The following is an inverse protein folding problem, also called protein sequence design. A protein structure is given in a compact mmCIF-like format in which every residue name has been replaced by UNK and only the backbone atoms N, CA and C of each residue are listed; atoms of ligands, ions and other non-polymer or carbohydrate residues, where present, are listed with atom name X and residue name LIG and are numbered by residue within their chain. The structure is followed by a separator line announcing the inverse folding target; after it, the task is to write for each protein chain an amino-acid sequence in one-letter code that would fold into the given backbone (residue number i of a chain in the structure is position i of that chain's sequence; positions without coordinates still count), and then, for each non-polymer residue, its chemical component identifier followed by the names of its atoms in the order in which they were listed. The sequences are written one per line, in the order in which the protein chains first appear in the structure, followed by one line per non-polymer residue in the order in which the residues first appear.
data_IF_237443674869
#
_entry.id   IF_237443674869
#
_cell.length_a   1.000
_cell.length_b   1.000
_cell.length_c   1.000
_cell.angle_alpha   90.00
_cell.angle_beta   90.00
_cell.angle_gamma   90.00
#
_symmetry.space_group_name_H-M   'P 1'
#
loop_
_entity.id
_entity.type
_entity.pdbx_description
1 polymer ?
#
# COMPACT_ATOMS: atom_id res chain seq x y z
N UNK A 1 -2.15 -8.17 35.16
CA UNK A 1 -2.26 -6.75 35.46
C UNK A 1 -2.79 -5.82 34.76
N UNK A 2 -3.52 -5.33 35.28
CA UNK A 2 -4.60 -4.09 34.27
C UNK A 2 -3.76 -3.80 33.10
N UNK A 3 -4.01 -3.93 31.86
CA UNK A 3 -3.18 -3.61 30.71
C UNK A 3 -3.27 -1.69 30.21
N UNK A 4 -4.59 -1.12 31.10
CA UNK A 4 -5.08 -0.38 30.41
C UNK A 4 -4.22 0.80 31.45
N UNK A 5 -3.68 0.57 32.16
CA UNK A 5 -3.43 1.10 33.11
C UNK A 5 -1.22 1.77 33.08
N UNK A 6 -1.68 1.00 31.88
CA UNK A 6 0.17 1.37 31.53
C UNK A 6 0.13 2.28 30.58
N UNK A 7 -0.78 2.96 30.15
CA UNK A 7 -0.24 3.80 29.77
C UNK A 7 -0.41 3.81 28.11
N UNK A 8 -0.16 2.55 27.25
CA UNK A 8 0.63 2.13 26.35
C UNK A 8 -1.00 1.39 25.51
N UNK A 9 -1.01 1.79 24.05
CA UNK A 9 -2.02 0.67 23.53
C UNK A 9 -1.54 1.11 22.27
N UNK A 10 -1.53 -0.66 21.81
CA UNK A 10 -1.70 -1.02 19.70
C UNK A 10 -2.58 -0.79 19.07
N UNK A 11 -2.38 0.16 17.97
CA UNK A 11 -3.14 -0.02 17.02
C UNK A 11 -3.18 -0.73 15.93
N UNK A 12 -4.06 -1.97 15.42
CA UNK A 12 -4.00 -2.72 14.48
C UNK A 12 -4.89 -1.86 13.02
N UNK A 13 -4.25 -1.99 12.45
CA UNK A 13 -5.63 -1.66 10.78
C UNK A 13 -5.14 -2.58 9.67
N UNK A 14 -6.07 -3.12 9.15
CA UNK A 14 -5.94 -4.44 7.76
C UNK A 14 -7.41 -3.94 7.17
N UNK A 15 -6.86 -4.23 6.03
CA UNK A 15 -8.31 -4.83 5.08
C UNK A 15 -9.08 -5.97 5.50
N UNK A 16 -9.91 -5.91 5.50
CA UNK A 16 -11.22 -7.08 6.25
C UNK A 16 -10.87 -8.02 5.36
N UNK A 17 -10.95 -8.07 3.89
CA UNK A 17 -10.64 -9.00 3.31
C UNK A 17 -9.53 -9.85 2.78
N UNK A 18 -8.81 -9.18 3.70
CA UNK A 18 -7.41 -9.97 4.02
C UNK A 18 -7.94 -11.52 4.83
N UNK A 19 -8.48 -11.37 5.78
CA UNK A 19 -9.18 -12.32 6.69
C UNK A 19 -10.18 -13.25 6.02
N UNK A 20 -10.08 -14.39 4.90
CA UNK A 20 -10.86 -15.30 4.73
C UNK A 20 -10.99 -15.13 2.84
N UNK A 21 -10.97 -13.98 2.78
CA UNK A 21 -10.83 -13.71 1.25
C UNK A 21 -9.95 -13.76 0.43
N UNK A 22 -8.96 -12.81 0.48
CA UNK A 22 -7.59 -13.10 -0.11
C UNK A 22 -6.81 -14.03 0.67
N UNK A 23 -6.79 -14.41 2.11
CA UNK A 23 -6.15 -15.37 2.77
C UNK A 23 -7.09 -16.69 3.63
N UNK A 24 -7.50 -17.67 2.55
CA UNK A 24 -8.46 -18.32 3.60
C UNK A 24 -8.13 -19.18 4.46
N UNK A 25 -8.98 -19.26 5.49
CA UNK A 25 -8.29 -19.70 6.90
C UNK A 25 -7.83 -18.52 8.32
N UNK A 26 -7.73 -17.61 7.47
CA UNK A 26 -6.76 -16.72 8.11
C UNK A 26 -7.74 -16.01 9.51
N UNK A 27 -9.17 -15.67 8.55
CA UNK A 27 -10.38 -15.74 9.86
C UNK A 27 -10.22 -16.69 10.98
N UNK A 28 -9.50 -17.28 11.29
CA UNK A 28 -9.97 -18.47 12.07
C UNK A 28 -8.82 -17.49 13.30
N UNK A 29 -7.45 -17.64 12.91
CA UNK A 29 -6.83 -16.46 13.27
C UNK A 29 -7.13 -15.05 14.63
N UNK A 30 -7.96 -14.47 13.57
CA UNK A 30 -8.47 -13.49 14.01
C UNK A 30 -9.90 -13.80 14.77
N UNK A 31 -10.45 -14.63 15.01
CA UNK A 31 -11.36 -15.14 15.88
C UNK A 31 -10.27 -15.49 17.22
N UNK A 32 -9.18 -16.37 17.05
CA UNK A 32 -8.50 -16.90 18.58
C UNK A 32 -8.11 -15.15 19.06
N UNK A 33 -7.58 -14.55 18.13
CA UNK A 33 -7.26 -12.96 18.83
C UNK A 33 -8.41 -12.25 19.77
N UNK A 34 -9.54 -12.43 18.87
CA UNK A 34 -10.61 -11.75 19.62
C UNK A 34 -11.07 -12.67 20.93
N UNK A 35 -10.51 -14.21 21.37
CA UNK A 35 -10.69 -14.97 22.26
C UNK A 35 -10.17 -15.23 23.16
N UNK A 36 -8.51 -14.26 22.71
CA UNK A 36 -7.61 -14.38 23.85
C UNK A 36 -8.02 -13.72 25.17
N UNK A 37 -7.20 -14.10 26.42
CA UNK A 37 -7.15 -13.32 27.68
C UNK A 37 -6.11 -12.63 27.65
N UNK A 38 -5.11 -12.76 26.93
CA UNK A 38 -3.77 -12.14 26.94
C UNK A 38 -3.89 -10.25 26.41
N UNK A 39 -4.84 -10.22 25.78
CA UNK A 39 -5.04 -8.79 25.28
C UNK A 39 -6.29 -8.05 26.40
N UNK A 40 -6.46 -6.70 26.52
CA UNK A 40 -7.84 -6.03 26.79
C UNK A 40 -7.87 -5.52 24.95
N UNK A 41 -8.82 -6.05 24.54
CA UNK A 41 -9.21 -5.32 23.60
C UNK A 41 -10.10 -4.26 23.74
N UNK A 42 -10.30 -2.72 22.44
CA UNK A 42 -11.12 -1.69 22.98
C UNK A 42 -11.68 -1.28 21.97
N UNK A 43 -12.19 -0.50 21.66
CA UNK A 43 -12.65 0.03 20.51
C UNK A 43 -11.94 1.47 20.45
N UNK A 44 -12.13 1.91 19.10
CA UNK A 44 -11.25 3.19 19.17
C UNK A 44 -11.83 4.28 19.54
N UNK A 45 -13.68 4.07 19.79
CA UNK A 45 -14.32 5.12 20.47
C UNK A 45 -13.89 4.98 21.68
N UNK A 46 -13.22 3.84 22.30
CA UNK A 46 -13.31 4.03 24.28
C UNK A 46 -12.28 4.20 24.35
N UNK A 47 -11.08 4.38 23.48
CA UNK A 47 -9.55 4.79 23.43
C UNK A 47 -9.50 6.24 24.82
N UNK A 48 -10.39 7.30 24.26
CA UNK A 48 -10.26 8.40 25.05
C UNK A 48 -10.70 8.58 26.77
N UNK A 49 -11.25 7.17 26.67
CA UNK A 49 -12.10 6.84 28.25
C UNK A 49 -10.60 6.41 29.06
N UNK A 50 -9.62 5.72 28.55
CA UNK A 50 -8.58 5.18 29.31
C UNK A 50 -7.20 5.76 29.13
N UNK A 51 -7.10 6.91 27.96
CA UNK A 51 -5.98 7.14 27.53
C UNK A 51 -6.40 8.86 27.64
N UNK A 52 -5.60 9.41 28.83
CA UNK A 52 -6.45 10.87 28.63
C UNK A 52 -4.93 11.82 27.77
N UNK A 53 -3.74 11.69 27.73
CA UNK A 53 -2.76 11.98 27.37
C UNK A 53 -2.98 12.09 25.90
N UNK A 54 -2.65 13.72 25.60
CA UNK A 54 -3.13 14.30 23.71
C UNK A 54 -1.96 14.91 23.81
N UNK A 55 -1.01 15.04 22.72
CA UNK A 55 -0.48 15.70 22.30
C UNK A 55 -0.52 16.06 20.80
N UNK A 56 -0.38 17.80 20.90
CA UNK A 56 -0.71 17.56 19.46
C UNK A 56 0.67 17.75 18.86
N UNK A 57 0.19 16.96 17.23
CA UNK A 57 1.18 17.15 16.56
C UNK A 57 0.58 17.55 14.84
N UNK A 58 1.18 17.60 14.21
CA UNK A 58 0.95 17.98 12.49
C UNK A 58 1.32 16.65 11.70
N UNK A 59 0.16 16.07 11.35
CA UNK A 59 0.62 15.34 10.32
C UNK A 59 1.18 15.36 8.93
N UNK A 60 1.93 14.77 8.74
CA UNK A 60 3.04 15.33 6.72
C UNK A 60 1.64 14.32 6.16
N UNK A 61 1.70 15.10 4.83
CA UNK A 61 1.12 14.68 3.43
C UNK A 61 1.50 13.36 3.10
N UNK A 62 0.80 12.16 3.76
CA UNK A 62 1.49 10.95 3.41
C UNK A 62 -0.08 10.07 3.25
N UNK A 63 0.11 8.88 2.81
CA UNK A 63 -0.63 7.96 2.86
C UNK A 63 0.01 6.61 3.65
N UNK A 64 -0.09 5.47 3.96
CA UNK A 64 0.74 4.53 4.60
C UNK A 64 1.21 3.53 4.14
N UNK A 65 1.14 4.27 2.69
CA UNK A 65 2.07 3.56 1.44
C UNK A 65 3.38 4.41 1.34
N UNK A 66 3.32 5.92 2.02
CA UNK A 66 4.67 6.82 1.35
C UNK A 66 5.89 6.36 2.37
N UNK A 67 7.00 5.65 1.63
CA UNK A 67 7.91 6.45 2.30
C UNK A 67 8.70 7.20 2.76
N UNK A 68 9.63 7.74 3.38
CA UNK A 68 10.12 8.89 4.38
C UNK A 68 10.83 9.82 2.74
N UNK A 69 11.28 9.00 1.95
CA UNK A 69 12.16 9.79 0.93
C UNK A 69 11.06 10.50 0.39
N UNK A 70 9.89 9.90 -0.07
CA UNK A 70 8.24 10.23 -1.08
C UNK A 70 7.97 11.63 -0.17
N UNK A 71 8.19 11.97 1.05
CA UNK A 71 7.83 12.62 2.07
C UNK A 71 8.78 14.09 1.33
N UNK A 72 9.76 13.60 1.70
CA UNK A 72 10.86 14.73 1.39
C UNK A 72 11.02 14.88 -0.12
N UNK A 73 10.62 14.03 -0.83
CA UNK A 73 10.63 14.57 -2.25
C UNK A 73 9.33 15.27 -2.69
N UNK A 74 8.35 15.41 -1.67
CA UNK A 74 6.58 15.97 -2.22
C UNK A 74 6.16 14.79 -3.61
N UNK A 75 6.54 13.60 -3.44
CA UNK A 75 5.80 12.77 -4.62
C UNK A 75 4.91 11.82 -3.27
N UNK A 76 4.18 12.22 -2.79
CA UNK A 76 3.06 11.45 -2.36
C UNK A 76 2.18 11.22 -3.13
N UNK A 77 0.79 9.97 -2.77
CA UNK A 77 -0.27 9.66 -3.64
C UNK A 77 -0.19 8.95 -5.21
N UNK A 78 1.09 8.84 -5.42
CA UNK A 78 1.16 8.51 -6.64
C UNK A 78 0.41 7.49 -7.58
N UNK A 79 -0.52 6.32 -6.14
CA UNK A 79 -1.45 5.62 -6.92
C UNK A 79 -2.46 6.32 -7.33
N UNK A 80 -2.83 7.41 -6.72
CA UNK A 80 -3.98 8.27 -6.95
C UNK A 80 -3.88 9.50 -8.20
N UNK A 81 -2.58 9.73 -7.89
CA UNK A 81 -2.61 11.14 -8.81
C UNK A 81 -1.03 11.67 -8.93
N UNK A 82 -0.63 10.25 -9.65
CA UNK A 82 1.28 10.23 -10.37
C UNK A 82 1.12 11.53 -11.74
N UNK A 83 2.20 12.52 -11.35
CA UNK A 83 2.23 13.68 -12.87
C UNK A 83 2.67 13.63 -13.91
N UNK A 84 3.24 11.98 -14.05
CA UNK A 84 3.66 10.91 -15.35
C UNK A 84 3.00 10.83 -15.83
N UNK A 85 1.70 9.84 -14.84
CA UNK A 85 0.73 9.15 -15.02
C UNK A 85 -0.75 10.57 -15.98
N UNK A 86 -0.25 10.66 -17.57
CA UNK A 86 -1.51 11.04 -18.22
C UNK A 86 -2.89 10.69 -18.02
N UNK A 87 -3.31 9.47 -18.12
CA UNK A 87 -4.82 8.82 -17.33
C UNK A 87 -5.45 9.65 -15.85
N UNK A 88 -4.62 9.44 -15.13
CA UNK A 88 -4.42 10.31 -13.74
C UNK A 88 -4.66 11.79 -13.75
N UNK A 89 -4.37 12.54 -15.06
CA UNK A 89 -3.96 13.84 -15.17
C UNK A 89 -5.53 14.31 -15.87
N UNK A 90 -6.07 13.26 -16.66
CA UNK A 90 -7.34 13.33 -17.21
C UNK A 90 -8.69 13.05 -16.52
N UNK A 91 -8.76 12.09 -15.71
CA UNK A 91 -9.47 11.51 -14.45
C UNK A 91 -9.56 12.78 -13.51
N UNK A 92 -8.60 13.24 -12.95
CA UNK A 92 -8.78 14.26 -12.33
C UNK A 92 -9.07 15.90 -12.67
N UNK A 93 -8.54 16.15 -13.57
CA UNK A 93 -9.73 17.17 -14.85
C UNK A 93 -10.61 16.74 -14.66
N UNK A 94 -11.54 15.53 -15.29
CA UNK A 94 -12.83 15.33 -15.55
C UNK A 94 -13.09 15.60 -14.38
N UNK A 95 -12.53 15.21 -12.59
CA UNK A 95 -13.37 14.86 -11.56
C UNK A 95 -13.79 16.51 -11.31
N UNK A 96 -12.51 17.40 -11.62
CA UNK A 96 -13.26 18.72 -11.28
C UNK A 96 -13.83 19.22 -11.95
N UNK A 97 -14.19 19.16 -13.05
CA UNK A 97 -15.13 19.68 -14.05
C UNK A 97 -16.63 18.96 -13.74
N UNK A 98 -16.51 18.64 -13.09
CA UNK A 98 -17.89 17.25 -12.54
C UNK A 98 -18.38 18.09 -11.35
N UNK A 99 -17.12 18.24 -10.39
CA UNK A 99 -17.08 18.81 -9.27
C UNK A 99 -17.59 19.69 -8.99
N UNK A 100 -17.32 21.04 -9.77
CA UNK A 100 -17.43 21.91 -10.40
C UNK A 100 -19.08 22.54 -10.85
N UNK A 101 -19.45 21.50 -11.62
CA UNK A 101 -21.22 21.64 -11.79
C UNK A 101 -22.02 21.06 -11.04
N UNK A 102 -21.48 20.13 -10.09
CA UNK A 102 -22.52 19.89 -9.20
C UNK A 102 -22.18 20.46 -7.89
N UNK A 103 -21.76 21.28 -7.73
CA UNK A 103 -21.51 22.44 -6.56
C UNK A 103 -21.91 23.83 -6.96
N UNK A 104 -22.55 24.07 -8.29
CA UNK A 104 -22.90 24.99 -9.16
C UNK A 104 -24.33 24.88 -9.25
N UNK A 105 -24.63 23.62 -9.20
CA UNK A 105 -26.07 23.45 -9.18
C UNK A 105 -26.81 24.12 -8.08
N UNK A 106 -28.16 24.52 -7.76
CA UNK A 106 -29.49 24.77 -6.67
C UNK A 106 -29.12 23.10 -5.82
N UNK A 107 -28.85 23.74 -4.40
CA UNK A 107 -29.60 22.59 -3.75
C UNK A 107 -30.40 22.41 -3.53
N UNK A 108 -31.49 23.40 -4.06
CA UNK A 108 -33.11 23.17 -3.80
C UNK A 108 -33.55 22.57 -4.77
N UNK A 109 -33.21 22.29 -6.12
CA UNK A 109 -33.75 21.77 -7.34
C UNK A 109 -33.86 20.11 -7.55
N UNK A 110 -35.06 19.70 -7.91
CA UNK A 110 -35.85 18.43 -7.85
C UNK A 110 -34.54 16.91 -7.65
N UNK A 111 -33.41 17.64 -8.72
CA UNK A 111 -32.81 16.58 -8.86
C UNK A 111 -31.54 16.43 -8.16
N UNK A 112 -31.30 17.71 -7.10
CA UNK A 112 -29.91 17.62 -6.79
C UNK A 112 -29.40 16.54 -5.97
N UNK A 113 -30.45 15.96 -4.83
CA UNK A 113 -30.14 14.43 -4.14
C UNK A 113 -29.42 13.56 -5.12
N UNK A 114 -30.57 13.27 -6.33
CA UNK A 114 -29.70 12.53 -7.51
C UNK A 114 -28.41 12.80 -8.04
N UNK A 115 -27.94 13.92 -8.25
CA UNK A 115 -26.98 14.45 -8.71
C UNK A 115 -25.85 14.28 -7.34
N UNK A 116 -25.72 14.57 -6.35
CA UNK A 116 -25.20 14.51 -5.66
C UNK A 116 -24.50 13.43 -5.02
N UNK A 117 -25.37 12.18 -4.52
CA UNK A 117 -25.51 11.04 -4.88
C UNK A 117 -24.96 10.04 -5.60
N UNK A 118 -24.96 10.64 -6.91
CA UNK A 118 -24.05 10.20 -8.58
C UNK A 118 -22.74 10.22 -8.25
N UNK A 119 -22.53 11.82 -7.78
CA UNK A 119 -21.50 12.34 -7.24
C UNK A 119 -19.93 11.11 -6.58
N UNK A 120 -21.04 11.28 -5.41
CA UNK A 120 -20.43 10.24 -4.19
C UNK A 120 -19.79 9.18 -4.23
N UNK A 121 -21.26 8.35 -5.25
CA UNK A 121 -20.63 7.36 -5.63
C UNK A 121 -19.03 7.07 -6.74
N UNK A 122 -18.89 8.24 -7.70
CA UNK A 122 -18.40 8.60 -8.54
C UNK A 122 -16.94 9.24 -8.21
N UNK A 123 -17.01 9.58 -6.99
CA UNK A 123 -15.62 9.80 -6.04
C UNK A 123 -15.05 8.48 -5.74
N UNK A 124 -15.44 7.36 -5.41
CA UNK A 124 -14.52 6.27 -5.00
C UNK A 124 -13.41 5.98 -6.05
N UNK A 125 -12.60 6.11 -5.01
CA UNK A 125 -11.29 5.91 -5.19
C UNK A 125 -10.32 5.03 -6.15
N UNK A 126 -10.92 4.56 -6.29
CA UNK A 126 -10.25 3.07 -6.89
C UNK A 126 -10.43 3.01 -8.28
N UNK A 127 -11.12 4.15 -9.09
CA UNK A 127 -10.56 3.83 -10.52
C UNK A 127 -8.85 4.43 -10.71
N UNK A 128 -8.40 5.86 -9.88
CA UNK A 128 -7.49 6.49 -9.91
C UNK A 128 -6.17 5.41 -9.64
N UNK A 129 -7.04 4.25 -8.28
CA UNK A 129 -5.99 3.38 -8.03
C UNK A 129 -5.56 2.54 -8.99
N UNK A 130 -6.38 1.65 -9.17
CA UNK A 130 -6.26 0.94 -11.01
C UNK A 130 -5.87 1.09 -12.13
N UNK A 131 -5.87 2.70 -12.61
CA UNK A 131 -5.37 3.69 -13.33
C UNK A 131 -3.75 3.82 -13.03
N UNK A 132 -3.45 3.55 -11.52
CA UNK A 132 -1.74 3.84 -11.59
C UNK A 132 -0.79 3.38 -12.37
N UNK A 133 -1.19 1.12 -12.67
CA UNK A 133 -0.76 0.44 -12.94
C UNK A 133 0.87 0.17 -11.89
N UNK A 134 0.62 0.49 -11.03
CA UNK A 134 1.92 0.15 -9.94
C UNK A 134 1.16 -0.76 -8.65
N UNK A 135 0.90 -1.82 -8.39
CA UNK A 135 1.42 -2.74 -9.56
C UNK A 135 0.28 -3.32 -10.09
N UNK A 136 -1.04 -2.94 -9.83
CA UNK A 136 -2.34 -3.37 -10.45
C UNK A 136 -3.00 -2.77 -11.47
N UNK A 137 -3.81 -3.12 -12.34
CA UNK A 137 -4.69 -2.41 -13.35
C UNK A 137 -5.69 -3.43 -13.89
N UNK A 138 -7.03 -2.42 -14.05
CA UNK A 138 -8.27 -2.93 -14.32
C UNK A 138 -8.58 -1.48 -15.06
N UNK A 139 -8.90 -2.45 -16.50
CA UNK A 139 -9.86 -1.45 -17.61
C UNK A 139 -11.16 -1.39 -16.86
N UNK A 140 -11.66 -2.17 -16.34
CA UNK A 140 -12.93 -2.06 -15.98
C UNK A 140 -13.09 -1.05 -14.44
N UNK A 141 -12.40 -1.04 -14.00
CA UNK A 141 -12.63 0.20 -12.94
C UNK A 141 -11.91 1.50 -13.48
N UNK A 142 -11.46 1.34 -14.43
CA UNK A 142 -10.95 3.04 -15.24
C UNK A 142 -12.33 3.26 -15.69
N UNK A 143 -12.93 2.70 -16.74
CA UNK A 143 -13.98 2.95 -17.33
C UNK A 143 -15.23 3.35 -16.31
N UNK A 144 -15.69 2.40 -15.37
CA UNK A 144 -16.37 2.65 -14.44
C UNK A 144 -16.57 3.95 -13.55
N UNK A 145 -15.02 4.29 -13.14
CA UNK A 145 -15.10 5.88 -12.74
C UNK A 145 -15.46 6.89 -13.88
N UNK A 146 -14.42 6.45 -15.00
CA UNK A 146 -14.97 7.85 -16.05
C UNK A 146 -16.38 8.05 -16.90
N UNK A 147 -16.90 6.59 -16.67
CA UNK A 147 -18.09 6.74 -16.80
C UNK A 147 -18.93 7.14 -15.83
N UNK A 148 -19.07 7.19 -14.33
CA UNK A 148 -19.51 7.83 -13.76
C UNK A 148 -19.52 9.01 -12.92
N UNK A 149 -18.46 9.73 -13.69
CA UNK A 149 -18.57 11.07 -13.82
C UNK A 149 -19.04 11.42 -15.00
N UNK A 150 -19.03 11.13 -16.09
CA UNK A 150 -19.99 12.29 -17.12
C UNK A 150 -21.56 11.16 -16.70
N UNK A 151 -21.70 10.23 -16.47
CA UNK A 151 -23.32 9.87 -16.10
C UNK A 151 -23.27 10.99 -15.57
N UNK A 152 -23.51 11.16 -14.15
CA UNK A 152 -23.47 12.28 -12.93
C UNK A 152 -23.32 13.74 -13.57
N UNK A 153 -22.47 14.05 -14.60
CA UNK A 153 -22.75 15.34 -15.39
C UNK A 153 -24.26 15.42 -16.13
N UNK A 154 -24.17 14.35 -16.94
CA UNK A 154 -25.69 14.14 -18.16
C UNK A 154 -26.97 14.59 -16.91
N UNK A 155 -27.19 14.25 -15.66
CA UNK A 155 -27.96 14.62 -14.84
C UNK A 155 -28.51 15.98 -14.09
N UNK A 156 -27.44 16.60 -14.43
CA UNK A 156 -27.20 18.00 -13.97
C UNK A 156 -28.08 18.61 -15.01
N UNK A 157 -29.55 19.68 -14.41
CA UNK A 157 -30.09 19.95 -15.59
C UNK A 157 -29.62 21.29 -16.18
N UNK A 158 -30.10 21.63 -17.41
CA UNK A 158 -29.68 22.90 -17.80
C UNK A 158 -28.28 23.46 -18.44
N UNK A 159 -27.31 22.14 -18.61
CA UNK A 159 -26.06 22.68 -18.40
C UNK A 159 -25.88 22.57 -19.61
N UNK A 160 -24.81 23.25 -20.17
CA UNK A 160 -24.16 23.75 -21.33
C UNK A 160 -24.06 22.55 -22.12
N UNK A 161 -23.83 22.72 -23.21
CA UNK A 161 -23.97 21.34 -24.21
C UNK A 161 -22.24 21.31 -24.71
N UNK A 162 -20.92 22.44 -24.66
CA UNK A 162 -19.83 22.53 -24.53
C UNK A 162 -19.19 21.74 -23.43
N UNK A 163 -19.60 21.45 -22.06
CA UNK A 163 -19.53 21.13 -21.01
C UNK A 163 -19.35 19.55 -21.21
N UNK A 164 -20.63 19.33 -21.87
CA UNK A 164 -20.92 17.60 -21.77
C UNK A 164 -20.28 17.09 -22.94
N UNK A 165 -19.70 17.70 -23.94
CA UNK A 165 -18.86 17.45 -24.75
C UNK A 165 -16.96 17.55 -24.26
N UNK A 166 -16.91 18.40 -23.54
CA UNK A 166 -15.78 18.07 -23.16
C UNK A 166 -15.43 17.01 -22.09
N UNK A 167 -16.48 16.69 -21.22
CA UNK A 167 -16.64 15.45 -20.09
C UNK A 167 -16.46 14.38 -20.87
N UNK A 168 -17.09 14.41 -21.73
CA UNK A 168 -17.14 13.42 -23.27
C UNK A 168 -15.89 13.37 -23.63
N UNK A 169 -14.54 14.26 -24.20
CA UNK A 169 -13.69 13.87 -24.74
C UNK A 169 -12.81 13.36 -23.89
N UNK A 170 -12.65 13.91 -22.55
CA UNK A 170 -12.16 13.16 -21.24
C UNK A 170 -12.54 11.94 -20.99
N UNK A 171 -13.55 11.61 -21.17
CA UNK A 171 -13.84 9.89 -20.84
C UNK A 171 -13.42 9.16 -22.29
N UNK A 172 -13.54 9.55 -23.52
CA UNK A 172 -13.14 8.74 -24.84
C UNK A 172 -11.19 8.77 -24.51
N UNK A 173 -10.74 9.96 -24.34
CA UNK A 173 -9.14 9.85 -23.96
C UNK A 173 -8.65 9.05 -22.95
N UNK A 174 -9.37 8.73 -22.01
CA UNK A 174 -8.78 7.92 -20.81
C UNK A 174 -9.05 6.83 -21.33
N UNK A 175 -10.41 6.45 -21.72
CA UNK A 175 -10.64 4.98 -22.20
C UNK A 175 -9.88 4.17 -23.25
N UNK A 176 -9.61 5.45 -24.31
CA UNK A 176 -8.83 5.11 -25.76
C UNK A 176 -7.12 5.01 -24.84
N UNK A 177 -6.81 5.59 -24.48
CA UNK A 177 -5.36 5.78 -23.88
C UNK A 177 -5.28 4.14 -23.05
N UNK A 178 -6.33 3.78 -21.95
CA UNK A 178 -6.21 2.79 -20.94
C UNK A 178 -6.29 1.61 -22.11
N UNK A 179 -6.89 1.29 -23.24
CA UNK A 179 -6.76 0.02 -23.80
C UNK A 179 -5.73 0.23 -24.98
N UNK A 180 -5.37 1.64 -25.21
CA UNK A 180 -4.06 1.41 -26.02
C UNK A 180 -2.74 1.03 -25.08
N UNK A 181 -3.05 1.12 -24.09
CA UNK A 181 -1.25 0.44 -22.78
C UNK A 181 -1.86 -0.55 -22.77
N UNK A 182 -3.16 -1.70 -22.83
CA UNK A 182 -3.21 -2.91 -22.29
C UNK A 182 -2.82 -3.93 -23.87
N UNK A 183 -3.31 -2.95 -24.98
CA UNK A 183 -3.06 -3.55 -26.45
C UNK A 183 -1.73 -3.45 -26.53
N UNK A 184 -0.63 -2.58 -26.28
CA UNK A 184 0.43 -2.31 -26.85
C UNK A 184 1.41 -3.37 -25.35
N UNK A 185 1.27 -3.40 -24.61
CA UNK A 185 1.89 -4.49 -23.37
C UNK A 185 2.23 -3.75 -22.53
N UNK A 186 2.12 -2.15 -22.33
CA UNK A 186 2.62 -1.39 -21.82
C UNK A 186 2.44 -1.51 -20.00
N UNK A 187 1.34 -1.98 -20.01
CA UNK A 187 1.16 -2.28 -18.70
C UNK A 187 1.83 -3.59 -18.09
N UNK A 188 1.82 -4.39 -19.19
CA UNK A 188 2.84 -5.99 -18.83
C UNK A 188 4.29 -5.27 -18.55
N UNK A 189 4.53 -4.79 -19.79
CA UNK A 189 6.45 -4.17 -19.13
C UNK A 189 6.43 -3.17 -18.21
N UNK A 190 5.32 -2.49 -17.42
CA UNK A 190 5.37 -1.76 -16.56
C UNK A 190 5.57 -2.63 -15.34
N UNK A 191 4.53 -3.51 -15.03
CA UNK A 191 4.63 -4.90 -14.41
C UNK A 191 5.87 -6.05 -14.41
N UNK A 192 6.11 -6.06 -15.28
CA UNK A 192 7.55 -6.40 -15.50
C UNK A 192 8.70 -6.16 -14.86
N UNK A 193 8.69 -4.64 -15.29
CA UNK A 193 9.94 -4.13 -14.63
C UNK A 193 9.95 -3.90 -13.32
N UNK A 194 8.80 -3.86 -12.48
CA UNK A 194 8.30 -4.28 -10.76
C UNK A 194 9.27 -5.64 -10.19
N UNK A 195 8.29 -7.07 -10.87
CA UNK A 195 8.72 -7.60 -10.50
C UNK A 195 10.37 -8.37 -10.94
N UNK A 196 10.68 -7.80 -11.57
CA UNK A 196 12.88 -7.96 -12.10
C UNK A 196 13.39 -7.06 -11.14
N UNK A 197 13.07 -6.22 -10.63
CA UNK A 197 13.46 -6.06 -8.43
C UNK A 197 13.62 -6.93 -7.83
N UNK A 198 12.56 -7.93 -7.87
CA UNK A 198 12.45 -8.63 -6.72
C UNK A 198 12.78 -10.24 -6.90
N UNK A 199 13.16 -10.18 -8.21
CA UNK A 199 14.29 -11.05 -8.93
C UNK A 199 15.81 -10.69 -8.38
N UNK A 200 16.46 -9.50 -8.04
CA UNK A 200 18.01 -9.28 -7.81
C UNK A 200 17.67 -10.25 -6.66
N UNK A 201 19.01 -10.78 -6.21
CA UNK A 201 19.49 -11.57 -5.56
C UNK A 201 19.55 -10.53 -3.94
N UNK A 202 19.14 -10.70 -2.76
CA UNK A 202 19.12 -10.00 -2.14
C UNK A 202 20.72 -9.24 -1.76
N UNK A 203 21.78 -10.34 -1.62
CA UNK A 203 23.20 -9.67 -1.89
C UNK A 203 23.42 -8.65 -2.89
N UNK A 204 22.84 -9.27 -3.93
CA UNK A 204 23.06 -7.98 -4.92
C UNK A 204 22.26 -6.84 -4.80
N UNK A 205 21.00 -6.66 -4.11
CA UNK A 205 19.93 -5.36 -3.83
C UNK A 205 20.87 -4.25 -2.69
N UNK A 206 21.96 -5.42 -1.60
CA UNK A 206 22.58 -4.53 -0.65
C UNK A 206 23.67 -4.08 -1.19
N UNK A 207 24.44 -5.01 -1.65
CA UNK A 207 25.91 -4.58 -1.76
C UNK A 207 26.31 -3.78 -3.14
N UNK A 208 25.47 -4.04 -4.06
CA UNK A 208 25.36 -2.89 -5.25
C UNK A 208 25.14 -1.98 -5.78
N UNK A 209 24.09 -0.89 -3.77
CA UNK A 209 23.84 0.24 -3.58
C UNK A 209 24.63 0.78 -2.45
N UNK A 210 24.78 1.85 -2.98
CA UNK A 210 25.60 2.68 -2.13
C UNK A 210 25.08 2.99 -0.54
N UNK A 211 26.07 3.14 0.73
CA UNK A 211 25.78 2.54 1.59
C UNK A 211 24.59 1.80 2.30
N UNK A 212 24.43 0.68 1.53
CA UNK A 212 23.67 -0.25 2.08
C UNK A 212 24.43 -1.66 2.09
N UNK A 213 25.82 -1.57 2.00
CA UNK A 213 26.59 -2.71 1.84
C UNK A 213 26.59 -3.62 3.20
N UNK A 214 26.65 -3.09 4.42
CA UNK A 214 26.53 -3.77 5.56
C UNK A 214 24.94 -4.36 5.91
N UNK A 215 23.87 -4.09 5.34
CA UNK A 215 22.91 -4.86 6.01
C UNK A 215 22.44 -6.33 5.48
N UNK A 216 23.31 -6.72 4.07
CA UNK A 216 23.91 -8.05 3.60
C UNK A 216 24.43 -8.69 4.96
N UNK A 217 25.68 -8.16 5.34
CA UNK A 217 26.46 -8.70 6.59
C UNK A 217 25.48 -9.26 7.71
N UNK A 218 24.66 -8.21 8.25
CA UNK A 218 23.89 -7.82 9.53
C UNK A 218 22.46 -8.76 9.41
N UNK A 219 22.36 -9.28 8.40
CA UNK A 219 21.10 -10.05 7.99
C UNK A 219 21.88 -11.85 8.09
N UNK A 220 23.14 -11.96 7.73
CA UNK A 220 23.75 -13.65 7.99
C UNK A 220 23.96 -13.01 9.29
N UNK A 221 24.60 -12.61 9.90
CA UNK A 221 25.09 -12.35 11.29
C UNK A 221 24.05 -12.53 12.08
N UNK A 222 22.93 -12.10 12.20
CA UNK A 222 21.68 -12.59 12.10
C UNK A 222 21.13 -13.97 12.16
N UNK A 223 20.90 -14.31 11.11
CA UNK A 223 20.90 -15.73 10.46
C UNK A 223 21.63 -16.83 11.92
N UNK A 224 23.01 -16.45 11.45
CA UNK A 224 24.18 -17.25 11.88
C UNK A 224 23.79 -17.61 13.54
N UNK A 225 23.56 -16.26 14.03
CA UNK A 225 23.50 -16.30 15.57
C UNK A 225 21.65 -17.11 15.94
N UNK A 226 20.81 -17.02 15.29
CA UNK A 226 19.36 -17.68 15.51
C UNK A 226 19.71 -19.25 15.13
N UNK A 227 20.68 -19.28 14.16
CA UNK A 227 20.73 -21.00 13.93
C UNK A 227 21.93 -21.69 14.93
N UNK A 228 22.61 -20.98 15.72
CA UNK A 228 23.29 -21.52 16.66
C UNK A 228 22.37 -21.68 17.87
N UNK A 229 21.93 -20.32 18.57
CA UNK A 229 20.75 -20.87 19.53
C UNK A 229 19.43 -21.52 18.97
N UNK A 230 19.32 -22.11 18.43
CA UNK A 230 18.02 -23.19 17.77
C UNK A 230 18.60 -24.11 18.41
N UNK A 231 19.91 -24.70 17.79
CA UNK A 231 21.30 -25.48 17.71
C UNK A 231 21.19 -26.11 19.25
N UNK A 232 21.36 -24.90 20.32
CA UNK A 232 21.84 -24.78 21.85
C UNK A 232 20.52 -25.64 22.58
N UNK A 233 19.24 -24.87 22.33
CA UNK A 233 17.99 -25.65 22.49
C UNK A 233 17.80 -26.88 21.81
N UNK A 234 18.28 -27.60 21.18
CA UNK A 234 17.50 -28.56 20.64
C UNK A 234 16.61 -28.84 19.89
N UNK A 235 16.81 -27.57 19.14
CA UNK A 235 15.49 -26.89 18.11
C UNK A 235 16.37 -27.25 16.51
N UNK A 236 16.64 -28.52 16.34
CA UNK A 236 17.27 -28.92 15.18
C UNK A 236 16.48 -28.79 13.65
N UNK A 237 15.54 -28.68 13.70
CA UNK A 237 14.71 -28.27 12.18
C UNK A 237 14.18 -26.66 11.77
N UNK A 238 14.88 -25.88 12.94
CA UNK A 238 14.83 -24.28 12.98
C UNK A 238 16.00 -24.14 13.00
N UNK A 239 17.22 -24.62 13.31
CA UNK A 239 18.67 -24.66 12.69
C UNK A 239 19.10 -24.76 11.24
N UNK A 240 18.15 -25.54 10.68
CA UNK A 240 18.61 -26.71 9.55
C UNK A 240 17.91 -24.97 8.91
N UNK A 241 16.46 -24.44 9.10
CA UNK A 241 15.81 -23.55 8.38
C UNK A 241 16.54 -22.46 8.12
N UNK A 242 17.47 -21.79 9.54
CA UNK A 242 18.21 -21.10 9.29
C UNK A 242 19.73 -21.31 8.01
N UNK A 243 20.07 -22.48 8.71
CA UNK A 243 21.35 -22.76 7.38
C UNK A 243 20.99 -22.78 5.96
N UNK A 244 19.57 -23.21 5.56
CA UNK A 244 19.11 -23.05 4.27
C UNK A 244 18.95 -21.52 4.01
N UNK A 245 18.56 -20.94 4.93
CA UNK A 245 18.29 -19.39 4.23
C UNK A 245 19.42 -18.99 4.60
N UNK A 246 20.49 -18.92 5.53
CA UNK A 246 22.00 -18.57 4.77
C UNK A 246 22.87 -19.13 3.84
N UNK A 247 22.57 -20.46 3.30
CA UNK A 247 23.37 -20.72 2.44
C UNK A 247 22.61 -20.26 1.05
N UNK A 248 21.13 -20.23 0.74
CA UNK A 248 20.30 -19.31 -0.41
C UNK A 248 20.97 -17.77 -0.70
N UNK A 249 20.85 -17.08 0.34
CA UNK A 249 21.21 -15.72 0.22
C UNK A 249 23.25 -15.58 0.13
N UNK A 250 23.83 -16.71 0.18
CA UNK A 250 25.16 -16.72 -0.61
C UNK A 250 25.45 -17.27 -1.85
N UNK A 251 24.15 -18.03 -2.41
CA UNK A 251 24.49 -18.42 -3.46
C UNK A 251 23.50 -18.01 -4.50
N UNK A 252 22.91 -16.42 -3.85
CA UNK A 252 21.93 -15.60 -5.02
C UNK A 252 20.40 -16.48 -5.01
N UNK A 253 20.38 -17.68 -4.34
CA UNK A 253 19.29 -18.69 -4.85
C UNK A 253 17.66 -18.38 -3.85
N UNK A 254 18.06 -17.31 -3.05
CA UNK A 254 16.19 -16.41 -2.23
C UNK A 254 15.49 -15.90 -3.47
N UNK A 255 16.01 -16.11 -4.57
CA UNK A 255 15.08 -15.21 -5.71
C UNK A 255 14.07 -16.02 -6.04
N UNK A 256 14.74 -17.58 -5.99
CA UNK A 256 13.45 -19.05 -6.40
C UNK A 256 12.34 -19.31 -5.01
N UNK A 257 12.55 -18.57 -3.96
CA UNK A 257 11.80 -19.32 -2.58
C UNK A 257 10.57 -18.42 -2.96
N UNK A 258 9.31 -18.64 -2.06
CA UNK A 258 8.22 -17.93 -2.04
C UNK A 258 7.82 -17.03 -0.75
N UNK A 259 8.81 -17.82 0.25
CA UNK A 259 9.00 -16.51 1.29
C UNK A 259 10.30 -16.28 1.33
N UNK A 260 10.66 -14.79 1.17
CA UNK A 260 12.45 -14.60 1.34
C UNK A 260 13.04 -15.13 2.55
N UNK A 261 13.61 -15.26 2.66
CA UNK A 261 14.91 -15.56 3.84
C UNK A 261 14.80 -14.76 4.94
N UNK A 262 14.67 -13.41 4.10
CA UNK A 262 14.14 -12.17 5.35
C UNK A 262 13.44 -12.18 5.74
N UNK A 263 12.08 -12.47 5.25
CA UNK A 263 10.81 -12.52 5.54
C UNK A 263 10.16 -13.58 7.30
N UNK A 264 11.08 -14.76 7.14
CA UNK A 264 11.35 -15.46 8.22
C UNK A 264 11.98 -15.21 9.64
N UNK A 265 13.29 -14.11 9.28
CA UNK A 265 13.70 -13.16 9.85
C UNK A 265 12.57 -12.29 10.87
N UNK A 266 11.72 -12.07 10.23
CA UNK A 266 10.76 -10.92 10.85
C UNK A 266 9.88 -11.43 11.35
N UNK A 267 9.26 -13.12 10.86
CA UNK A 267 8.70 -13.19 11.62
C UNK A 267 8.97 -13.95 12.94
N UNK A 268 10.06 -14.62 12.89
CA UNK A 268 10.83 -15.03 14.34
C UNK A 268 11.87 -14.63 15.26
N UNK A 269 12.12 -12.68 15.21
CA UNK A 269 12.10 -11.94 15.55
C UNK A 269 11.73 -11.05 16.40
N UNK A 270 11.60 -10.48 17.35
CA UNK A 270 11.21 -9.19 17.82
C UNK A 270 11.29 -7.76 16.86
N UNK A 271 10.22 -7.23 16.53
CA UNK A 271 10.46 -6.31 15.54
C UNK A 271 11.46 -5.02 15.75
N UNK A 272 11.31 -4.80 17.29
CA UNK A 272 12.38 -3.80 17.88
C UNK A 272 14.38 -4.45 17.72
N UNK A 273 14.08 -5.77 17.85
CA UNK A 273 15.43 -6.38 18.09
C UNK A 273 16.13 -6.22 16.35
N UNK A 274 14.98 -6.57 15.21
CA UNK A 274 15.50 -6.59 13.67
C UNK A 274 15.73 -5.04 13.83
N UNK A 275 15.13 -4.12 14.41
CA UNK A 275 15.09 -2.52 13.99
C UNK A 275 16.93 -2.16 14.31
N UNK A 276 16.61 -2.75 15.73
CA UNK A 276 18.20 -2.12 16.75
C UNK A 276 19.45 -2.79 15.42
N UNK A 277 19.35 -3.83 15.12
CA UNK A 277 20.45 -4.12 14.30
C UNK A 277 20.21 -3.63 13.21
N UNK A 278 19.05 -3.40 12.35
CA UNK A 278 19.66 -2.05 10.97
C UNK A 278 19.62 -1.03 11.26
N UNK A 279 19.31 -0.40 12.31
CA UNK A 279 19.70 0.94 12.67
C UNK A 279 21.06 0.71 13.23
N UNK A 280 21.82 -0.02 13.49
CA UNK A 280 23.27 0.06 13.93
C UNK A 280 24.11 -0.25 12.17
N UNK A 281 23.03 -0.91 10.92
CA UNK A 281 23.94 -0.71 9.89
C UNK A 281 23.52 0.20 8.94
N UNK A 282 22.33 1.13 8.76
CA UNK A 282 21.83 1.56 8.29
C UNK A 282 20.68 2.56 8.69
N UNK A 283 21.02 4.06 8.62
CA UNK A 283 20.42 5.00 8.38
C UNK A 283 19.69 5.72 7.35
N UNK A 284 19.66 4.75 6.33
CA UNK A 284 19.47 5.08 5.07
C UNK A 284 18.09 3.96 4.54
N UNK A 285 18.11 2.48 5.19
CA UNK A 285 16.76 1.97 4.67
C UNK A 285 15.92 2.51 5.53
N UNK A 286 15.81 3.03 6.49
CA UNK A 286 14.24 3.59 7.06
C UNK A 286 14.07 4.57 5.96
N UNK A 287 14.77 5.53 5.57
CA UNK A 287 14.13 6.32 4.67
C UNK A 287 13.54 5.51 3.43
N UNK A 288 14.24 4.83 2.83
CA UNK A 288 13.05 3.73 1.54
C UNK A 288 12.60 3.17 1.88
N UNK A 289 11.67 2.65 2.79
CA UNK A 289 10.91 1.62 3.44
C UNK A 289 9.60 2.65 3.58
N UNK A 290 8.18 2.18 2.86
CA UNK A 290 7.08 2.89 2.89
C UNK A 290 6.21 1.29 3.56
N UNK A 291 4.93 1.06 3.38
CA UNK A 291 3.58 0.64 3.67
C UNK A 291 2.86 -0.28 2.24
N UNK A 292 2.36 -1.22 2.32
CA UNK A 292 2.04 -1.65 1.11
C UNK A 292 0.49 -1.08 0.53
N UNK A 293 0.45 -0.14 -0.79
CA UNK A 293 0.16 -1.13 -1.81
C UNK A 293 1.96 -1.20 -2.82
N UNK A 294 1.51 -2.78 -3.32
CA UNK A 294 3.30 -3.44 -3.03
C UNK A 294 4.25 -2.28 -3.43
N UNK A 295 4.91 -1.37 -2.44
CA UNK A 295 6.56 -1.38 -2.33
C UNK A 295 6.92 -0.71 -3.96
N UNK A 296 5.84 -0.14 -4.68
CA UNK A 296 5.82 1.00 -5.43
C UNK A 296 6.65 0.87 -7.07
N UNK A 297 6.72 -0.18 -7.18
CA UNK A 297 6.78 -0.03 -9.00
C UNK A 297 8.00 0.69 -9.75
N UNK A 298 9.34 0.75 -9.77
CA UNK A 298 10.22 1.48 -9.57
C UNK A 298 10.84 2.69 -8.74
#
# INVERSE_FOLDING_TARGET
KDELETGRYIVTAMDAETFGHHRPGLEKMLFEIFKTEEFELIKISDVEKYYQGKKEVTPAKATWASSKLDIEKNIQFLSWNDPENIIHKWQWDLTKLVLEEVYGMDKNHARYELVRGKMDMALGSDHFWWASAKPWWSLEMIEYGAWSLLDTLRHIPDLKKEIVEEARDYYEKIISTAFNWQRTGKIRAMMQSQNNILRIPFKDRTLNRPGAENVYYAFLAMMERLKKEAAKKGEYEQAILWRDAIYKLKHKLDIYDTMNAIDLVRVKIPHDEVEKTIIEYEDKYRRLRGGQPEQRGS
#
